data_IF_166374978269
#
_entry.id   IF_166374978269
#
_cell.length_a   1.000
_cell.length_b   1.000
_cell.length_c   1.000
_cell.angle_alpha   90.00
_cell.angle_beta   90.00
_cell.angle_gamma   90.00
#
_symmetry.space_group_name_H-M   'P 1'
#
loop_
_entity.id
_entity.type
_entity.pdbx_description
1 polymer ?
#
# COMPACT_ATOMS: atom_id res chain seq x y z
N UNK A 1 -22.55 9.50 -16.84
CA UNK A 1 -21.36 10.70 -16.35
C UNK A 1 -20.46 10.91 -17.06
N UNK A 2 -19.87 12.39 -17.63
CA UNK A 2 -19.06 12.15 -18.80
C UNK A 2 -17.43 12.08 -17.20
N UNK A 3 -16.76 10.85 -17.96
CA UNK A 3 -15.61 10.91 -16.73
C UNK A 3 -14.45 11.76 -17.75
N UNK A 4 -14.52 12.64 -17.08
CA UNK A 4 -13.66 13.88 -17.35
C UNK A 4 -12.54 14.24 -16.79
N UNK A 5 -11.43 14.28 -16.95
CA UNK A 5 -9.84 14.36 -16.57
C UNK A 5 -9.87 15.43 -15.17
N UNK A 6 -9.82 15.10 -13.98
CA UNK A 6 -9.82 15.96 -12.87
C UNK A 6 -8.24 15.78 -12.14
N UNK A 7 -7.57 17.43 -12.10
CA UNK A 7 -6.76 18.17 -11.20
C UNK A 7 -7.17 17.44 -9.76
N UNK A 8 -6.97 16.73 -9.13
CA UNK A 8 -6.71 16.46 -7.44
C UNK A 8 -5.15 16.78 -6.87
N UNK A 9 -5.02 17.73 -5.59
CA UNK A 9 -3.46 17.44 -5.07
C UNK A 9 -3.30 16.42 -4.13
N UNK A 10 -2.34 15.67 -4.15
CA UNK A 10 -1.82 14.73 -3.52
C UNK A 10 -1.90 15.21 -1.76
N UNK A 11 -2.31 14.12 -1.11
CA UNK A 11 -2.72 14.93 0.77
C UNK A 11 -0.96 14.52 1.25
N UNK A 12 -0.33 14.48 0.52
CA UNK A 12 0.97 13.56 1.02
C UNK A 12 2.12 14.26 0.32
N UNK A 13 2.52 14.77 -0.98
CA UNK A 13 3.58 15.64 -1.21
C UNK A 13 3.08 17.28 -1.88
N UNK A 14 1.56 17.25 -1.66
CA UNK A 14 1.01 18.50 -2.03
C UNK A 14 0.70 18.89 -4.01
N UNK A 15 1.27 17.94 -4.65
CA UNK A 15 1.37 17.97 -5.96
C UNK A 15 0.10 17.74 -6.66
N UNK A 16 -0.34 18.21 -7.49
CA UNK A 16 -1.52 18.45 -8.40
C UNK A 16 -0.89 17.08 -9.42
N UNK A 17 -1.81 16.41 -9.89
CA UNK A 17 -1.95 15.16 -10.58
C UNK A 17 -3.34 14.77 -11.06
N UNK A 18 -3.12 14.33 -12.21
CA UNK A 18 -4.61 14.21 -13.14
C UNK A 18 -5.21 13.06 -12.95
N UNK A 19 -6.39 13.15 -12.31
CA UNK A 19 -7.18 11.90 -12.29
C UNK A 19 -7.90 11.73 -13.95
N UNK A 20 -7.50 10.77 -14.53
CA UNK A 20 -7.55 10.63 -16.20
C UNK A 20 -8.65 9.72 -16.14
N UNK A 21 -9.99 10.19 -17.03
CA UNK A 21 -10.61 9.23 -17.38
C UNK A 21 -10.62 7.45 -17.51
N UNK A 22 -9.70 7.28 -17.92
CA UNK A 22 -9.15 6.10 -17.62
C UNK A 22 -9.28 5.50 -16.53
N UNK A 23 -8.68 6.41 -15.41
CA UNK A 23 -8.25 6.11 -13.83
C UNK A 23 -9.69 5.81 -13.64
N UNK A 24 -10.84 6.36 -13.82
CA UNK A 24 -12.09 6.51 -13.15
C UNK A 24 -12.92 5.70 -13.72
N UNK A 25 -12.41 4.96 -14.66
CA UNK A 25 -12.95 3.58 -15.55
C UNK A 25 -12.69 2.64 -14.85
N UNK A 26 -11.10 2.33 -14.47
CA UNK A 26 -10.47 1.30 -13.63
C UNK A 26 -11.33 1.32 -12.04
N UNK A 27 -11.10 2.34 -11.64
CA UNK A 27 -11.86 2.40 -10.10
C UNK A 27 -13.60 2.12 -9.76
N UNK A 28 -14.34 2.32 -11.14
CA UNK A 28 -15.35 2.14 -11.25
C UNK A 28 -15.66 0.45 -11.46
N UNK A 29 -15.16 0.14 -12.40
CA UNK A 29 -14.95 -1.45 -12.95
C UNK A 29 -14.36 -2.39 -11.17
N UNK A 30 -13.51 -1.53 -10.58
CA UNK A 30 -13.47 -2.29 -9.48
C UNK A 30 -14.26 -1.80 -7.60
N UNK A 31 -15.44 -1.67 -8.50
CA UNK A 31 -16.03 -1.21 -7.27
C UNK A 31 -15.44 -0.04 -5.99
N UNK A 32 -14.85 1.14 -6.80
CA UNK A 32 -13.89 1.62 -6.10
C UNK A 32 -14.64 3.15 -6.43
N UNK A 33 -15.56 3.44 -5.44
CA UNK A 33 -16.49 4.83 -6.11
C UNK A 33 -15.57 6.05 -5.39
N UNK A 34 -14.67 5.91 -4.58
CA UNK A 34 -13.48 6.96 -3.73
C UNK A 34 -12.43 7.07 -4.61
N UNK A 35 -12.17 8.59 -4.61
CA UNK A 35 -11.58 9.27 -5.64
C UNK A 35 -9.91 9.43 -5.17
N UNK A 36 -8.54 8.64 -5.81
CA UNK A 36 -7.62 8.88 -4.89
C UNK A 36 -7.08 9.91 -4.68
N UNK A 37 -6.42 10.11 -3.08
CA UNK A 37 -6.11 10.72 -2.05
C UNK A 37 -4.46 11.01 -2.24
N UNK A 38 -4.52 10.25 -3.20
CA UNK A 38 -2.40 10.75 -3.48
C UNK A 38 -2.23 10.29 -4.95
N UNK A 39 -0.91 11.08 -5.68
CA UNK A 39 -0.42 10.74 -6.76
C UNK A 39 0.06 9.46 -6.88
N UNK A 40 0.46 8.95 -8.42
CA UNK A 40 0.53 7.79 -8.74
C UNK A 40 1.95 7.56 -8.15
N UNK A 41 2.95 8.57 -7.99
CA UNK A 41 4.53 8.68 -7.33
C UNK A 41 4.46 7.91 -5.71
N UNK A 42 3.65 8.97 -4.88
CA UNK A 42 3.16 8.59 -3.38
C UNK A 42 2.70 7.28 -3.33
N UNK A 43 2.09 6.98 -4.12
CA UNK A 43 1.02 5.48 -4.43
C UNK A 43 2.61 4.53 -4.11
N UNK A 44 3.28 4.75 -5.49
CA UNK A 44 4.49 3.66 -5.69
C UNK A 44 5.26 3.68 -4.48
N UNK A 45 5.56 4.56 -4.27
CA UNK A 45 6.63 4.34 -2.88
C UNK A 45 6.36 4.19 -1.75
N UNK A 46 4.99 4.20 -1.33
CA UNK A 46 4.70 3.24 -0.35
C UNK A 46 4.07 1.99 -0.56
N UNK A 47 4.11 1.49 -1.97
CA UNK A 47 3.81 0.39 -2.19
C UNK A 47 4.88 -0.21 -2.16
N UNK A 48 6.35 0.07 -2.59
CA UNK A 48 7.76 -0.18 -2.58
C UNK A 48 8.30 -0.53 -1.30
N UNK A 49 7.64 0.90 -0.16
CA UNK A 49 8.23 0.46 1.22
C UNK A 49 7.58 -0.71 2.18
N UNK A 50 6.06 -1.08 1.61
CA UNK A 50 5.37 -2.09 2.32
C UNK A 50 6.42 -3.54 1.34
N UNK A 51 6.61 -3.58 0.68
CA UNK A 51 6.94 -4.92 0.01
C UNK A 51 9.02 -5.20 0.36
N UNK A 52 9.41 -3.73 0.68
CA UNK A 52 10.93 -3.75 1.41
C UNK A 52 10.45 -4.52 2.89
N UNK A 53 9.09 -3.93 3.50
CA UNK A 53 8.94 -4.59 4.60
C UNK A 53 8.83 -6.02 4.52
N UNK A 54 8.56 -6.94 3.68
CA UNK A 54 8.57 -8.26 3.63
C UNK A 54 9.75 -8.91 3.50
N UNK A 55 10.73 -8.09 2.99
CA UNK A 55 12.10 -8.98 3.40
C UNK A 55 12.70 -8.00 4.92
N UNK A 56 11.80 -7.97 5.88
CA UNK A 56 12.56 -7.81 6.91
C UNK A 56 12.22 -8.89 7.47
N UNK A 57 13.41 -9.90 7.55
CA UNK A 57 13.71 -11.29 8.62
C UNK A 57 12.94 -11.25 10.08
N UNK A 58 11.58 -11.67 9.60
CA UNK A 58 11.04 -11.67 11.09
C UNK A 58 11.56 -12.21 12.10
N UNK A 59 11.70 -11.24 12.87
CA UNK A 59 12.25 -11.17 14.12
C UNK A 59 12.08 -12.81 15.14
N UNK A 60 12.72 -13.72 14.52
CA UNK A 60 12.70 -15.08 15.40
C UNK A 60 13.35 -14.93 16.92
N UNK A 61 12.59 -15.17 17.87
CA UNK A 61 12.86 -15.43 19.34
C UNK A 61 13.59 -16.39 19.33
N UNK A 62 14.05 -16.87 19.83
CA UNK A 62 14.77 -17.93 21.20
C UNK A 62 14.20 -18.59 22.09
N UNK A 63 13.65 -19.53 22.55
CA UNK A 63 12.44 -19.91 23.74
C UNK A 63 12.61 -21.31 23.67
N UNK A 64 12.59 -21.28 25.54
CA UNK A 64 12.84 -22.71 25.92
C UNK A 64 11.59 -23.58 25.92
N UNK A 65 10.96 -24.64 25.45
CA UNK A 65 9.81 -25.29 25.27
C UNK A 65 9.15 -25.46 26.21
N UNK A 66 8.38 -25.22 27.10
CA UNK A 66 8.08 -25.71 28.26
C UNK A 66 7.41 -27.29 28.76
N UNK A 67 7.05 -28.02 27.34
CA UNK A 67 6.70 -28.98 27.58
C UNK A 67 7.69 -30.42 27.60
N UNK A 68 8.42 -29.80 26.19
CA UNK A 68 9.46 -30.93 25.96
C UNK A 68 11.60 -30.11 26.35
N UNK A 69 11.66 -28.84 26.80
CA UNK A 69 12.66 -28.29 27.45
C UNK A 69 13.94 -27.84 26.41
N UNK A 70 13.13 -28.14 25.14
CA UNK A 70 14.27 -27.84 24.08
C UNK A 70 14.20 -26.27 23.42
N UNK A 71 15.36 -25.80 23.45
CA UNK A 71 15.65 -24.76 22.39
C UNK A 71 14.99 -24.65 21.25
N UNK A 72 13.77 -23.83 20.89
CA UNK A 72 13.43 -23.47 19.34
C UNK A 72 13.27 -22.06 19.54
N UNK A 73 12.98 -21.48 17.76
CA UNK A 73 12.87 -19.95 17.42
C UNK A 73 11.56 -20.47 17.18
N UNK A 74 10.83 -18.76 18.11
CA UNK A 74 9.54 -18.52 17.33
C UNK A 74 9.16 -17.06 16.64
N UNK A 75 8.77 -17.16 15.87
CA UNK A 75 8.31 -15.76 15.11
C UNK A 75 7.77 -14.64 15.94
#
# INVERSE_FOLDING_TARGET
MALVDKTLVCRDCGQEFIFTTGEQEFYLSRGLQNEPGRCSECRATRRRERQGSYDQPRQMHSVICAECGKETTVP
#
